data_IF_904513934246
#
_entry.id   IF_904513934246
#
_cell.length_a   1.000
_cell.length_b   1.000
_cell.length_c   1.000
_cell.angle_alpha   90.00
_cell.angle_beta   90.00
_cell.angle_gamma   90.00
#
_symmetry.space_group_name_H-M   'P 1'
#
loop_
_entity.id
_entity.type
_entity.pdbx_description
1 polymer ?
#
# COMPACT_ATOMS: atom_id res chain seq x y z
N UNK A 1 37.25 2.34 -10.04
CA UNK A 1 35.98 2.11 -9.83
C UNK A 1 35.11 1.77 -8.52
N UNK A 2 34.29 2.88 -7.84
CA UNK A 2 33.43 2.71 -6.89
C UNK A 2 32.50 1.40 -7.15
N UNK A 3 32.72 0.50 -5.92
CA UNK A 3 31.81 -0.78 -6.17
C UNK A 3 30.59 -0.29 -6.00
N UNK A 4 29.42 -0.11 -6.68
CA UNK A 4 28.20 -0.78 -6.30
C UNK A 4 27.70 -1.23 -4.82
N UNK A 5 27.52 -1.08 -4.34
CA UNK A 5 26.91 -1.28 -2.55
C UNK A 5 25.68 -1.92 -3.07
N UNK A 6 25.57 -3.33 -3.88
CA UNK A 6 24.53 -4.01 -4.49
C UNK A 6 23.72 -4.01 -2.77
N UNK A 7 22.70 -3.28 -2.32
CA UNK A 7 21.89 -4.14 -1.32
C UNK A 7 21.45 -5.10 -1.46
N UNK A 8 21.49 -6.05 -0.82
CA UNK A 8 20.68 -7.48 -1.31
C UNK A 8 18.97 -6.96 -1.08
N UNK A 9 18.48 -7.91 -2.21
CA UNK A 9 16.54 -7.79 -2.01
C UNK A 9 16.59 -8.06 -0.88
N UNK A 10 15.62 -7.19 0.06
CA UNK A 10 14.88 -7.34 1.08
C UNK A 10 14.45 -8.47 1.22
N UNK A 11 14.61 -9.04 2.65
CA UNK A 11 14.17 -10.69 2.59
C UNK A 11 12.26 -10.13 2.74
N UNK A 12 11.69 -10.87 1.68
CA UNK A 12 10.45 -11.09 1.55
C UNK A 12 9.99 -11.57 3.40
N UNK A 13 9.62 -10.91 3.84
CA UNK A 13 8.78 -11.79 5.16
C UNK A 13 7.71 -12.21 4.82
N UNK A 14 7.39 -13.64 5.12
CA UNK A 14 6.58 -14.69 5.43
C UNK A 14 5.10 -13.72 5.98
N UNK A 15 5.72 -13.72 7.34
CA UNK A 15 4.33 -12.71 7.84
C UNK A 15 3.84 -11.86 6.95
N UNK A 16 4.32 -10.70 6.23
CA UNK A 16 3.64 -9.80 5.48
C UNK A 16 3.23 -10.11 4.48
N UNK A 17 3.55 -11.27 3.78
CA UNK A 17 2.71 -11.68 2.73
C UNK A 17 1.12 -12.39 3.16
N UNK A 18 1.34 -13.33 4.15
CA UNK A 18 0.09 -13.52 5.16
C UNK A 18 -0.60 -12.40 5.64
N UNK A 19 -0.15 -11.56 5.54
CA UNK A 19 -1.03 -10.72 6.61
C UNK A 19 -1.69 -9.50 5.27
N UNK A 20 -0.89 -9.91 3.97
CA UNK A 20 -1.25 -8.95 2.62
C UNK A 20 -2.61 -9.53 2.33
N UNK A 21 -2.69 -11.30 2.44
CA UNK A 21 -3.56 -12.48 2.44
C UNK A 21 -4.49 -12.47 2.56
N UNK A 22 -4.50 -11.98 4.13
CA UNK A 22 -5.94 -11.65 5.11
C UNK A 22 -6.67 -10.48 4.55
N UNK A 23 -6.00 -9.36 4.58
CA UNK A 23 -6.53 -8.65 4.03
C UNK A 23 -7.50 -8.28 3.09
N UNK A 24 -6.09 -8.29 1.86
CA UNK A 24 -7.15 -8.94 0.29
C UNK A 24 -8.57 -9.83 0.55
N UNK A 25 -8.72 -10.63 1.36
CA UNK A 25 -9.65 -11.55 1.94
C UNK A 25 -11.03 -10.76 2.29
N UNK A 26 -10.65 -9.58 3.38
CA UNK A 26 -11.32 -8.80 3.76
C UNK A 26 -11.78 -8.08 2.98
N UNK A 27 -10.97 -7.17 1.79
CA UNK A 27 -11.40 -6.48 0.90
C UNK A 27 -12.52 -6.82 0.45
N UNK A 28 -12.41 -8.20 -0.03
CA UNK A 28 -13.39 -9.00 -0.91
C UNK A 28 -14.10 -8.99 -0.66
N UNK A 29 -14.52 -9.35 0.82
CA UNK A 29 -15.63 -9.71 1.72
C UNK A 29 -16.15 -8.83 1.56
N UNK A 30 -16.36 -7.36 1.95
CA UNK A 30 -16.94 -5.93 1.96
C UNK A 30 -17.15 -5.76 0.59
N UNK A 31 -16.27 -6.15 -0.37
CA UNK A 31 -16.66 -5.67 -1.35
C UNK A 31 -18.12 -6.27 -2.22
N UNK A 32 -18.03 -8.03 -1.81
CA UNK A 32 -19.40 -8.55 -1.80
C UNK A 32 -20.22 -8.11 -1.15
N UNK A 33 -20.66 -7.85 -0.09
CA UNK A 33 -21.49 -7.21 1.11
C UNK A 33 -22.08 -6.04 0.23
N UNK A 34 -21.25 -5.02 -0.27
CA UNK A 34 -21.55 -3.99 -0.65
C UNK A 34 -22.81 -4.30 -2.06
N UNK A 35 -22.29 -5.11 -2.91
CA UNK A 35 -22.57 -5.68 -3.96
C UNK A 35 -24.14 -6.38 -4.09
N UNK A 36 -24.28 -6.86 -2.55
CA UNK A 36 -25.50 -8.20 -2.09
C UNK A 36 -26.91 -6.25 -1.41
N UNK A 37 -25.80 -5.62 -0.62
CA UNK A 37 -26.85 -4.36 -0.36
C UNK A 37 -27.54 -3.62 -2.08
N UNK A 38 -26.63 -3.26 -3.23
CA UNK A 38 -26.96 -2.73 -3.79
C UNK A 38 -27.97 -3.67 -4.80
N UNK A 39 -27.68 -4.86 -4.16
CA UNK A 39 -28.82 -6.20 -5.05
C UNK A 39 -30.21 -5.93 -4.63
N UNK A 40 -30.09 -5.73 -3.52
CA UNK A 40 -31.52 -5.64 -2.14
C UNK A 40 -32.30 -4.28 -2.69
N UNK A 41 -31.09 -3.30 -2.81
CA UNK A 41 -31.95 -2.09 -2.86
C UNK A 41 -32.85 -1.82 -4.32
N UNK A 42 -32.04 -2.16 -5.07
CA UNK A 42 -32.80 -2.44 -6.69
C UNK A 42 -34.24 -3.42 -6.81
N UNK A 43 -34.05 -4.95 -5.92
CA UNK A 43 -35.45 -5.58 -6.00
C UNK A 43 -36.27 -4.59 -4.83
N UNK A 44 -36.35 -2.94 -4.48
CA UNK A 44 -37.19 -2.85 -3.49
C UNK A 44 -37.05 -3.24 -2.48
N UNK A 45 -36.36 -4.18 -1.62
CA UNK A 45 -36.24 -4.41 -0.21
C UNK A 45 -35.35 -3.71 0.69
N UNK A 46 -34.40 -2.60 0.48
CA UNK A 46 -34.27 -1.56 1.29
C UNK A 46 -35.02 -0.89 2.33
N UNK A 47 -34.19 -0.89 3.42
CA UNK A 47 -34.63 -0.11 4.46
C UNK A 47 -33.82 1.23 4.71
N UNK A 48 -34.56 1.99 5.57
CA UNK A 48 -34.03 3.83 6.00
C UNK A 48 -32.42 3.71 6.08
N UNK A 49 -31.63 2.47 6.55
CA UNK A 49 -30.56 2.11 6.50
C UNK A 49 -29.35 2.09 5.93
N UNK A 50 -29.74 1.26 4.47
CA UNK A 50 -29.55 0.92 3.03
C UNK A 50 -28.19 2.09 2.74
N UNK A 51 -28.36 3.22 2.93
CA UNK A 51 -27.27 3.83 3.01
C UNK A 51 -26.24 4.17 3.97
N UNK A 52 -26.39 4.02 4.90
CA UNK A 52 -25.59 4.11 5.92
C UNK A 52 -24.45 2.71 6.30
N UNK A 53 -25.05 1.88 6.24
CA UNK A 53 -24.70 0.36 5.73
C UNK A 53 -23.63 -0.06 4.69
N UNK A 54 -24.23 1.40 3.03
CA UNK A 54 -23.52 0.87 2.25
C UNK A 54 -21.94 1.56 2.52
N UNK A 55 -21.85 2.88 3.07
CA UNK A 55 -21.28 3.86 3.04
C UNK A 55 -20.25 3.20 4.24
N UNK A 56 -20.43 2.46 5.61
CA UNK A 56 -19.60 1.59 6.05
C UNK A 56 -19.04 0.81 5.78
N UNK A 57 -19.39 -0.14 4.63
CA UNK A 57 -18.69 -1.12 4.00
C UNK A 57 -17.67 -0.86 2.88
N UNK A 58 -18.04 0.06 2.58
CA UNK A 58 -17.16 0.75 1.59
C UNK A 58 -15.96 1.86 1.88
N UNK A 59 -16.53 2.33 3.30
CA UNK A 59 -15.55 2.78 4.18
C UNK A 59 -14.55 1.76 4.64
N UNK A 60 -14.76 0.54 4.94
CA UNK A 60 -14.20 -0.69 5.00
C UNK A 60 -13.37 -0.85 4.64
N UNK A 61 -14.20 -0.95 3.05
CA UNK A 61 -13.04 -1.47 1.54
C UNK A 61 -11.96 -0.36 1.66
N UNK A 62 -12.10 0.75 1.69
CA UNK A 62 -11.04 1.77 2.00
C UNK A 62 -9.63 1.39 2.95
N UNK A 63 -10.45 1.27 4.27
CA UNK A 63 -9.29 1.19 5.37
C UNK A 63 -8.63 -0.34 5.23
N UNK A 64 -9.37 -1.28 4.87
CA UNK A 64 -8.42 -2.10 4.87
C UNK A 64 -7.43 -2.05 3.42
N UNK A 65 -7.87 -1.36 2.35
CA UNK A 65 -6.55 -1.01 0.91
C UNK A 65 -5.58 -0.37 1.49
N UNK A 66 -6.17 1.00 2.20
CA UNK A 66 -4.63 1.51 2.74
C UNK A 66 -4.09 0.75 3.64
N UNK A 67 -4.66 0.33 4.26
CA UNK A 67 -3.80 -0.85 5.25
C UNK A 67 -2.50 -1.86 4.66
N UNK A 68 -3.10 -2.66 3.45
CA UNK A 68 -2.78 -3.28 2.66
C UNK A 68 -1.17 -2.26 2.01
N UNK A 69 -1.39 -1.50 1.61
CA UNK A 69 -0.54 -0.34 1.03
C UNK A 69 0.06 -0.25 1.98
N UNK A 70 0.18 0.37 3.24
CA UNK A 70 0.46 0.44 4.03
C UNK A 70 1.88 -0.61 4.49
N UNK A 71 1.46 -1.45 4.99
CA UNK A 71 2.18 -3.47 4.75
C UNK A 71 2.81 -3.67 3.72
N UNK A 72 2.25 -3.17 2.32
CA UNK A 72 3.46 -3.92 1.23
C UNK A 72 4.55 -2.85 1.21
N UNK A 73 3.82 -1.37 1.67
CA UNK A 73 5.20 -0.47 1.64
C UNK A 73 6.30 -0.78 2.44
N UNK A 74 6.18 -1.07 4.04
CA UNK A 74 7.06 -1.49 5.27
C UNK A 74 8.04 -2.77 4.68
N UNK A 75 6.77 -3.90 3.67
CA UNK A 75 7.22 -5.29 4.07
C UNK A 75 8.30 -5.45 2.08
N UNK A 76 7.87 -4.77 1.59
CA UNK A 76 8.07 -5.19 0.39
C UNK A 76 8.82 -3.88 -0.56
N UNK A 77 9.28 -2.46 -0.12
CA UNK A 77 9.33 -1.88 -0.78
C UNK A 77 10.53 -1.11 0.09
N UNK A 78 11.71 -1.19 -0.30
CA UNK A 78 12.57 -0.51 0.12
C UNK A 78 13.29 0.82 0.55
N UNK A 79 12.92 1.27 1.45
CA UNK A 79 12.91 2.75 1.74
C UNK A 79 14.34 3.23 1.28
N UNK A 80 15.95 2.29 1.26
CA UNK A 80 16.68 2.69 1.01
C UNK A 80 17.64 2.69 -0.06
N UNK A 81 16.59 2.55 -1.45
CA UNK A 81 17.03 1.93 -2.09
C UNK A 81 17.44 3.60 -3.41
N UNK A 82 16.81 4.54 -2.72
CA UNK A 82 17.66 6.24 -3.51
C UNK A 82 18.42 6.99 -2.69
N UNK A 83 19.79 6.13 -2.97
CA UNK A 83 20.94 6.70 -2.49
C UNK A 83 21.17 7.90 -3.74
N UNK A 84 20.71 9.06 -3.74
CA UNK A 84 20.93 10.19 -4.26
C UNK A 84 22.15 10.26 -4.47
N UNK A 85 22.96 9.06 -5.80
CA UNK A 85 24.51 10.02 -5.72
C UNK A 85 24.62 11.32 -5.95
N UNK A 86 25.45 11.92 -5.54
CA UNK A 86 25.46 13.69 -4.75
C UNK A 86 26.79 14.02 -5.54
N UNK A 87 26.63 14.21 -7.04
CA UNK A 87 27.76 14.62 -8.10
C UNK A 87 29.01 15.11 -7.55
N UNK A 88 30.17 14.93 -7.64
CA UNK A 88 31.34 15.22 -7.00
C UNK A 88 31.62 16.60 -6.86
N UNK A 89 31.35 17.61 -6.06
CA UNK A 89 31.40 19.29 -6.48
C UNK A 89 33.10 18.76 -7.05
N UNK A 90 33.15 19.73 -7.80
CA UNK A 90 34.49 20.24 -8.65
C UNK A 90 34.89 21.40 -7.80
N UNK A 91 35.80 20.82 -6.79
CA UNK A 91 36.60 21.98 -6.25
C UNK A 91 37.78 22.65 -7.05
N UNK A 92 37.88 23.67 -7.81
CA UNK A 92 38.83 24.01 -8.48
C UNK A 92 40.08 24.56 -7.28
N UNK A 93 41.01 23.92 -7.01
CA UNK A 93 41.77 24.31 -6.27
C UNK A 93 42.32 25.93 -7.10
N UNK A 94 42.21 26.75 -6.32
CA UNK A 94 42.90 28.38 -6.98
C UNK A 94 44.28 28.29 -6.47
N UNK A 95 45.41 28.63 -7.24
CA UNK A 95 46.77 28.20 -7.05
C UNK A 95 46.95 29.69 -5.84
N UNK A 96 47.14 29.09 -4.81
CA UNK A 96 47.83 30.28 -3.64
C UNK A 96 48.80 31.03 -4.09
N UNK A 97 48.10 32.80 -4.05
CA UNK A 97 49.31 33.45 -4.34
C UNK A 97 50.03 34.23 -3.31
#
# INVERSE_FOLDING_TARGET
MTELIRSDAPRRSSMGALAIGGLIIGIIWFSILTVILAIQDLNGFADSQTDSYMAVFMGMVFLLLAVAIDVYRKEFMPDELIHKIRRPKIVLTRPFR
#
